data_IF_831790853188
#
_entry.id   IF_831790853188
#
_cell.length_a   1.000
_cell.length_b   1.000
_cell.length_c   1.000
_cell.angle_alpha   90.00
_cell.angle_beta   90.00
_cell.angle_gamma   90.00
#
_symmetry.space_group_name_H-M   'P 1'
#
loop_
_entity.id
_entity.type
_entity.pdbx_description
1 polymer ?
#
# COMPACT_ATOMS: atom_id res chain seq x y z
N UNK A 1 0.14 11.39 20.05
CA UNK A 1 -1.22 10.76 20.15
C UNK A 1 -1.42 10.59 18.96
N UNK A 2 -1.54 9.61 18.15
CA UNK A 2 -2.99 9.08 17.00
C UNK A 2 -4.01 9.33 17.22
N UNK A 3 -4.61 10.34 16.92
CA UNK A 3 -6.07 10.91 16.69
C UNK A 3 -6.99 9.43 16.73
N UNK A 4 -7.33 8.74 17.11
CA UNK A 4 -7.83 7.86 17.16
C UNK A 4 -9.42 8.66 16.21
N UNK A 5 -9.71 7.63 14.91
CA UNK A 5 -10.98 8.00 14.47
C UNK A 5 -11.93 7.93 14.87
N UNK A 6 -13.03 8.60 15.10
CA UNK A 6 -13.97 8.96 16.03
C UNK A 6 -15.33 7.84 15.42
N UNK A 7 -15.90 6.76 16.58
CA UNK A 7 -16.66 6.01 16.32
C UNK A 7 -17.55 6.17 15.34
N UNK A 8 -18.82 7.22 15.21
CA UNK A 8 -19.22 8.01 14.88
C UNK A 8 -19.05 7.78 13.35
N UNK A 9 -17.82 7.91 12.57
CA UNK A 9 -17.23 8.00 11.23
C UNK A 9 -17.12 6.77 10.92
N UNK A 10 -16.63 5.59 11.99
CA UNK A 10 -16.72 4.43 12.24
C UNK A 10 -18.06 3.90 11.53
N UNK A 11 -18.49 3.83 12.35
CA UNK A 11 -20.07 3.39 11.78
C UNK A 11 -20.92 3.65 11.01
N UNK A 12 -20.54 4.94 10.18
CA UNK A 12 -21.41 5.59 9.35
C UNK A 12 -20.35 5.03 8.10
N UNK A 13 -19.22 5.03 8.77
CA UNK A 13 -18.35 4.29 6.89
C UNK A 13 -18.97 2.53 6.58
N UNK A 14 -19.12 1.83 8.35
CA UNK A 14 -19.89 0.55 7.74
C UNK A 14 -21.05 0.66 7.34
N UNK A 15 -22.19 1.63 7.00
CA UNK A 15 -22.97 1.57 6.91
C UNK A 15 -23.31 1.19 5.08
N UNK A 16 -23.34 -0.18 5.43
CA UNK A 16 -23.34 -1.01 3.95
C UNK A 16 -22.27 -1.92 3.57
N UNK A 17 -21.09 -1.56 4.20
CA UNK A 17 -19.91 -2.07 3.76
C UNK A 17 -19.50 -3.27 4.61
N UNK A 18 -19.06 -4.15 4.09
CA UNK A 18 -18.18 -5.59 5.62
C UNK A 18 -16.99 -5.61 4.63
N UNK A 19 -16.01 -5.23 6.14
CA UNK A 19 -14.57 -5.25 5.95
C UNK A 19 -14.38 -7.05 6.16
N UNK A 20 -13.53 -7.37 4.79
CA UNK A 20 -12.94 -8.45 4.58
C UNK A 20 -12.64 -8.96 5.78
N UNK A 21 -12.59 -10.16 6.52
CA UNK A 21 -11.55 -10.58 8.08
C UNK A 21 -10.37 -11.13 6.69
N UNK A 22 -9.28 -11.09 8.05
CA UNK A 22 -8.08 -12.13 7.64
C UNK A 22 -8.65 -13.58 7.14
N UNK A 23 -7.79 -13.65 6.11
CA UNK A 23 -7.44 -15.07 5.41
C UNK A 23 -7.18 -16.27 6.60
N UNK A 24 -8.06 -17.24 6.78
CA UNK A 24 -7.49 -18.37 7.84
C UNK A 24 -5.77 -18.87 7.94
N UNK A 25 -5.58 -18.61 6.43
CA UNK A 25 -4.14 -18.88 6.38
C UNK A 25 -2.99 -17.83 7.03
N UNK A 26 -3.61 -16.59 6.87
CA UNK A 26 -2.28 -15.84 7.79
C UNK A 26 -2.38 -15.98 9.53
N UNK A 27 -4.07 -16.37 9.69
CA UNK A 27 -3.88 -16.73 11.26
C UNK A 27 -3.13 -18.77 11.63
N UNK A 28 -3.12 -19.16 10.68
CA UNK A 28 -2.40 -20.14 10.79
C UNK A 28 -1.05 -19.78 11.21
N UNK A 29 -0.41 -19.43 10.19
CA UNK A 29 1.20 -18.63 9.92
C UNK A 29 1.44 -17.78 10.99
N UNK A 30 0.86 -17.20 11.57
CA UNK A 30 0.57 -16.39 12.65
C UNK A 30 1.02 -17.20 13.97
N UNK A 31 -0.46 -18.44 14.83
CA UNK A 31 0.01 -19.59 15.32
C UNK A 31 1.54 -20.21 14.85
N UNK A 32 2.16 -20.48 13.83
CA UNK A 32 3.43 -21.16 13.61
C UNK A 32 4.39 -20.09 13.79
N UNK A 33 4.33 -19.17 14.20
CA UNK A 33 5.27 -17.80 14.13
C UNK A 33 5.35 -18.09 15.86
N UNK A 34 4.32 -17.71 16.44
CA UNK A 34 4.32 -17.78 18.32
C UNK A 34 4.70 -18.79 18.97
N UNK A 35 4.29 -19.88 18.23
CA UNK A 35 5.10 -21.25 18.66
C UNK A 35 6.32 -21.51 19.34
N UNK A 36 6.68 -21.83 20.63
CA UNK A 36 7.96 -22.31 20.85
C UNK A 36 9.06 -22.63 20.21
N UNK A 37 8.97 -23.35 18.98
CA UNK A 37 9.59 -23.84 17.92
C UNK A 37 8.92 -23.68 16.63
N UNK A 38 9.52 -21.97 15.72
CA UNK A 38 8.94 -21.49 14.67
C UNK A 38 9.41 -22.79 13.59
N UNK A 39 8.50 -23.07 12.82
CA UNK A 39 8.94 -23.93 11.49
C UNK A 39 8.79 -23.38 10.15
N UNK A 40 10.10 -22.71 9.63
CA UNK A 40 9.96 -22.80 8.29
C UNK A 40 9.25 -23.56 7.23
N UNK A 41 9.76 -24.43 7.57
CA UNK A 41 8.74 -25.57 6.52
C UNK A 41 7.42 -26.03 6.82
N UNK A 42 6.93 -25.92 7.78
CA UNK A 42 5.37 -25.62 7.95
C UNK A 42 4.99 -24.44 7.57
N UNK A 43 5.56 -22.99 7.46
CA UNK A 43 4.89 -21.79 7.39
C UNK A 43 4.92 -21.83 5.78
N UNK A 44 6.19 -22.51 5.11
CA UNK A 44 6.09 -22.43 3.84
C UNK A 44 4.72 -23.71 3.17
N UNK A 45 4.57 -24.90 3.90
CA UNK A 45 4.06 -25.63 3.78
C UNK A 45 2.33 -24.87 3.33
N UNK A 46 2.06 -24.18 4.74
CA UNK A 46 0.84 -23.35 4.53
C UNK A 46 0.63 -22.41 3.42
N UNK A 47 1.60 -21.57 3.34
CA UNK A 47 1.37 -20.61 1.92
C UNK A 47 1.62 -21.63 0.35
N UNK A 48 1.76 -22.34 0.47
CA UNK A 48 1.85 -23.58 -0.73
C UNK A 48 1.00 -23.81 -0.85
N UNK A 49 -0.27 -24.40 0.16
CA UNK A 49 -1.59 -24.76 -0.23
C UNK A 49 -2.25 -24.01 -0.74
N UNK A 50 -2.17 -22.82 -1.35
CA UNK A 50 -2.15 -22.13 -2.52
C UNK A 50 -1.81 -21.65 -3.43
N UNK A 51 -1.67 -22.45 -4.78
CA UNK A 51 -0.73 -21.95 -5.84
C UNK A 51 -0.63 -20.81 -6.31
N UNK A 52 -2.06 -19.57 -6.35
CA UNK A 52 -1.75 -18.61 -6.69
C UNK A 52 -1.15 -17.46 -5.66
N UNK A 53 -1.26 -17.57 -4.33
CA UNK A 53 -0.59 -16.92 -3.50
C UNK A 53 0.81 -17.41 -3.27
N UNK A 54 1.16 -18.63 -3.53
CA UNK A 54 2.62 -19.05 -3.69
C UNK A 54 3.65 -18.39 -4.86
N UNK A 55 2.64 -18.49 -6.22
CA UNK A 55 3.26 -17.99 -7.26
C UNK A 55 3.32 -16.44 -7.22
N UNK A 56 3.01 -15.70 -6.96
CA UNK A 56 2.26 -14.54 -6.27
C UNK A 56 3.63 -13.86 -6.21
N UNK A 57 3.51 -14.58 -4.08
CA UNK A 57 4.88 -13.96 -3.59
C UNK A 57 5.98 -14.46 -4.01
N UNK A 58 6.27 -15.48 -4.99
CA UNK A 58 7.80 -15.82 -5.79
C UNK A 58 8.17 -14.78 -6.91
N UNK A 59 7.11 -14.47 -7.14
CA UNK A 59 6.85 -13.78 -8.41
C UNK A 59 7.52 -11.93 -7.47
N UNK A 60 6.91 -11.90 -6.38
CA UNK A 60 7.34 -10.68 -5.66
C UNK A 60 8.81 -10.59 -5.52
N UNK A 61 9.50 -11.67 -4.97
CA UNK A 61 10.55 -11.97 -4.13
C UNK A 61 11.38 -12.19 -5.34
N UNK A 62 11.20 -12.44 -6.77
CA UNK A 62 12.18 -12.31 -7.89
C UNK A 62 12.16 -10.86 -8.48
N UNK A 63 11.43 -10.16 -7.72
CA UNK A 63 11.65 -8.72 -8.44
C UNK A 63 13.19 -8.38 -8.16
N UNK A 64 13.06 -7.29 -9.18
CA UNK A 64 14.49 -6.36 -9.60
C UNK A 64 14.79 -5.95 -8.17
N UNK A 65 13.92 -5.55 -7.21
CA UNK A 65 13.99 -4.86 -5.80
C UNK A 65 15.07 -5.96 -5.09
N UNK A 66 14.74 -7.00 -5.11
CA UNK A 66 15.38 -7.80 -4.25
C UNK A 66 16.99 -8.37 -4.51
N UNK A 67 17.28 -7.83 -6.45
CA UNK A 67 18.71 -7.78 -6.16
C UNK A 67 19.26 -9.49 -6.50
N UNK A 68 18.24 -10.50 -7.01
CA UNK A 68 18.64 -11.67 -6.55
C UNK A 68 19.71 -12.35 -7.44
N UNK A 69 20.83 -12.95 -7.33
CA UNK A 69 21.73 -13.39 -8.61
C UNK A 69 20.86 -14.12 -9.26
N UNK A 70 20.21 -15.20 -8.26
CA UNK A 70 19.66 -16.77 -8.85
C UNK A 70 18.15 -16.27 -8.50
N UNK A 71 16.88 -17.03 -9.20
CA UNK A 71 15.85 -17.15 -8.48
C UNK A 71 15.68 -17.93 -7.77
N UNK A 72 14.49 -17.57 -6.81
CA UNK A 72 14.06 -18.53 -5.49
C UNK A 72 12.77 -18.65 -6.14
N UNK A 73 12.51 -20.54 -6.34
CA UNK A 73 11.89 -21.28 -6.95
C UNK A 73 10.85 -21.83 -5.78
N UNK A 74 11.15 -22.09 -4.52
CA UNK A 74 10.06 -21.89 -3.66
C UNK A 74 10.19 -21.05 -2.44
N UNK A 75 9.02 -21.20 -1.71
CA UNK A 75 8.78 -20.20 -1.02
C UNK A 75 9.65 -20.88 0.50
N UNK A 76 9.97 -21.79 1.35
CA UNK A 76 11.49 -22.43 2.01
C UNK A 76 12.29 -21.28 1.55
N UNK A 77 12.45 -21.42 0.82
CA UNK A 77 14.39 -21.01 -0.15
C UNK A 77 13.55 -19.21 0.04
N UNK A 78 12.97 -18.91 -0.03
CA UNK A 78 12.30 -17.65 -0.03
C UNK A 78 12.50 -17.29 1.76
N UNK A 79 11.98 -17.74 2.95
CA UNK A 79 12.11 -17.68 3.93
C UNK A 79 13.16 -17.93 4.54
N UNK A 80 14.20 -19.04 3.58
CA UNK A 80 15.45 -19.12 4.21
C UNK A 80 16.01 -18.03 3.78
N UNK A 81 15.85 -17.22 2.93
CA UNK A 81 17.16 -16.08 2.34
C UNK A 81 16.28 -14.84 2.76
N UNK A 82 15.17 -14.57 2.95
CA UNK A 82 14.89 -13.15 3.30
C UNK A 82 14.29 -13.67 4.93
N UNK A 83 14.34 -14.45 5.09
CA UNK A 83 13.66 -13.72 6.94
C UNK A 83 11.95 -14.17 6.90
N UNK A 84 11.86 -15.25 7.90
CA UNK A 84 10.32 -15.62 7.79
C UNK A 84 9.41 -14.16 8.01
N UNK A 85 9.60 -13.26 8.83
CA UNK A 85 8.62 -12.19 8.97
C UNK A 85 8.45 -11.46 7.45
N UNK A 86 9.70 -11.47 6.89
CA UNK A 86 9.42 -10.88 5.46
C UNK A 86 8.77 -11.62 4.48
N UNK A 87 8.79 -12.39 4.30
CA UNK A 87 8.11 -13.26 3.48
C UNK A 87 6.46 -13.12 4.41
N UNK A 88 6.09 -13.39 5.11
CA UNK A 88 4.93 -12.90 5.78
C UNK A 88 4.29 -11.65 5.49
N UNK A 89 4.88 -10.59 6.00
CA UNK A 89 4.44 -9.46 5.37
C UNK A 89 4.07 -9.17 3.68
N UNK A 90 4.88 -9.83 3.22
CA UNK A 90 4.98 -10.38 1.36
C UNK A 90 3.56 -10.71 1.36
N UNK A 91 2.71 -12.30 1.59
CA UNK A 91 2.13 -13.08 1.54
C UNK A 91 1.05 -12.46 2.08
N UNK A 92 1.01 -11.13 3.32
CA UNK A 92 -0.38 -10.78 3.46
C UNK A 92 -0.49 -9.58 3.18
N UNK A 93 0.13 -9.27 2.34
CA UNK A 93 0.03 -7.77 0.80
C UNK A 93 -0.85 -8.77 -0.43
N UNK A 94 -0.03 -9.77 -0.65
CA UNK A 94 -0.44 -10.82 -1.57
C UNK A 94 -1.95 -11.21 -1.30
N UNK A 95 -2.19 -11.55 -0.18
CA UNK A 95 -3.57 -12.43 0.02
C UNK A 95 -4.46 -11.17 0.10
N UNK A 96 -4.38 -9.29 0.35
CA UNK A 96 -5.19 -9.03 0.30
C UNK A 96 -5.71 -8.42 -1.18
N UNK A 97 -4.65 -8.31 -2.05
CA UNK A 97 -5.16 -8.34 -3.38
C UNK A 97 -6.08 -9.31 -3.60
N UNK A 98 -5.62 -10.80 -3.17
CA UNK A 98 -6.72 -11.95 -3.40
C UNK A 98 -8.24 -11.71 -3.18
N UNK A 99 -8.26 -11.27 -2.00
CA UNK A 99 -9.47 -11.11 -1.52
C UNK A 99 -10.46 -10.00 -1.72
N UNK A 100 -9.95 -9.24 -1.81
CA UNK A 100 -10.49 -7.94 -2.34
C UNK A 100 -10.77 -7.69 -4.02
N UNK A 101 -9.95 -8.44 -4.86
CA UNK A 101 -10.26 -8.65 -6.17
C UNK A 101 -11.18 -9.83 -6.58
N UNK A 102 -11.43 -10.97 -5.79
CA UNK A 102 -11.91 -11.95 -5.93
C UNK A 102 -13.83 -11.48 -6.60
N UNK A 103 -13.82 -11.87 -7.60
CA UNK A 103 -14.95 -11.52 -8.56
C UNK A 103 -14.73 -10.25 -9.31
N UNK A 104 -13.53 -9.65 -9.75
CA UNK A 104 -13.92 -8.04 -9.86
C UNK A 104 -12.35 -8.25 -11.11
N UNK A 105 -12.53 -8.49 -12.48
CA UNK A 105 -11.84 -8.22 -13.34
C UNK A 105 -11.92 -7.22 -14.31
N UNK A 106 -12.78 -6.34 -13.89
CA UNK A 106 -12.50 -4.97 -14.68
C UNK A 106 -11.53 -4.65 -14.81
N UNK A 107 -11.86 -3.20 -15.23
CA UNK A 107 -10.27 -2.57 -15.64
C UNK A 107 -10.26 -1.61 -14.84
N UNK A 108 -11.17 -1.11 -14.24
CA UNK A 108 -11.03 0.09 -12.84
C UNK A 108 -9.55 -0.99 -12.07
N UNK A 109 -10.48 -2.05 -11.39
CA UNK A 109 -9.68 -2.79 -10.40
C UNK A 109 -8.43 -3.62 -10.99
N UNK A 110 -8.03 -3.85 -12.32
CA UNK A 110 -7.45 -4.19 -12.53
C UNK A 110 -5.59 -2.87 -12.53
N UNK A 111 -6.20 -1.61 -12.72
CA UNK A 111 -5.91 -0.56 -12.45
C UNK A 111 -5.29 -0.08 -11.29
N UNK A 112 -6.38 -0.25 -10.47
CA UNK A 112 -6.22 0.10 -8.50
C UNK A 112 -4.84 -0.96 -8.14
N UNK A 113 -5.02 -2.16 -8.36
CA UNK A 113 -4.02 -3.28 -8.03
C UNK A 113 -2.99 -2.77 -8.81
N UNK A 114 -2.77 -2.68 -9.91
CA UNK A 114 -1.47 -2.17 -10.76
C UNK A 114 -0.74 -1.32 -9.82
N UNK A 115 -1.35 -0.23 -9.84
CA UNK A 115 -1.05 1.21 -8.85
C UNK A 115 -0.36 0.82 -7.56
N UNK A 116 -1.42 0.28 -7.06
CA UNK A 116 -0.86 -0.21 -5.68
C UNK A 116 0.70 -0.85 -5.24
N UNK A 117 0.33 -1.73 -6.20
CA UNK A 117 1.87 -2.66 -6.57
C UNK A 117 2.96 -1.66 -7.07
N UNK A 118 2.91 -1.14 -7.85
CA UNK A 118 3.65 -0.21 -8.21
C UNK A 118 4.11 1.09 -7.27
N UNK A 119 3.37 1.73 -6.22
CA UNK A 119 3.55 2.43 -5.25
C UNK A 119 3.93 1.73 -4.28
N UNK A 120 3.68 0.48 -3.89
CA UNK A 120 4.36 -0.24 -2.70
C UNK A 120 6.10 -0.79 -3.49
N UNK A 121 6.38 -1.01 -4.63
CA UNK A 121 7.83 -1.05 -5.19
C UNK A 121 8.39 -0.08 -5.32
N UNK A 122 7.98 1.30 -5.34
CA UNK A 122 8.61 2.44 -5.48
C UNK A 122 8.89 2.82 -3.86
N UNK A 123 7.51 2.86 -3.17
CA UNK A 123 7.92 3.21 -1.73
C UNK A 123 8.98 2.64 -0.99
N UNK A 124 9.51 1.01 -1.22
CA UNK A 124 10.31 0.32 -0.73
C UNK A 124 11.36 0.53 -1.23
N UNK A 125 11.63 0.84 -2.94
CA UNK A 125 12.87 0.69 -3.09
C UNK A 125 13.29 2.35 -3.07
N UNK A 126 12.50 3.63 -2.32
CA UNK A 126 13.21 4.46 -2.00
C UNK A 126 13.65 4.86 -0.76
N UNK A 127 12.48 3.63 0.03
CA UNK A 127 13.35 3.68 1.94
C UNK A 127 14.31 2.77 1.73
N UNK A 128 14.76 1.78 0.87
CA UNK A 128 15.76 0.94 0.87
C UNK A 128 16.80 1.97 0.06
N UNK A 129 16.92 2.57 -0.54
CA UNK A 129 17.97 3.70 -1.58
C UNK A 129 18.26 4.91 0.22
N UNK A 130 17.52 5.51 1.14
CA UNK A 130 17.64 6.39 1.92
C UNK A 130 18.04 5.28 3.28
N UNK A 131 18.34 4.24 3.04
CA UNK A 131 18.86 3.29 3.93
C UNK A 131 18.40 3.07 4.94
N UNK A 132 16.66 3.63 4.89
CA UNK A 132 15.83 2.79 6.05
C UNK A 132 15.68 1.51 6.90
N UNK A 133 15.87 1.06 8.04
CA UNK A 133 15.89 -0.42 8.30
C UNK A 133 14.93 -0.99 7.01
N UNK A 134 15.15 -2.72 7.58
CA UNK A 134 14.60 -3.89 6.67
C UNK A 134 13.23 -3.65 7.06
N UNK A 135 12.39 -3.44 8.48
CA UNK A 135 11.17 -3.59 9.05
C UNK A 135 10.29 -2.17 8.17
N UNK A 136 10.60 -0.96 7.60
CA UNK A 136 10.37 0.42 7.66
C UNK A 136 10.31 -0.32 5.52
N UNK A 137 11.21 -0.56 5.09
CA UNK A 137 11.29 -1.03 4.02
C UNK A 137 10.12 -1.87 3.09
N UNK A 138 10.09 -3.19 4.57
CA UNK A 138 8.91 -3.63 4.41
C UNK A 138 7.64 -3.67 4.30
N UNK A 139 7.42 -2.49 5.44
CA UNK A 139 6.47 -1.54 5.92
C UNK A 139 6.07 -0.92 4.58
N UNK A 140 6.82 0.01 3.76
CA UNK A 140 6.80 0.87 2.46
C UNK A 140 5.85 -0.10 1.73
N UNK A 141 6.20 -1.56 1.14
CA UNK A 141 5.73 -2.08 0.79
C UNK A 141 4.19 -2.41 1.06
N UNK A 142 4.03 -2.72 2.44
CA UNK A 142 2.84 -2.97 2.88
C UNK A 142 1.74 -2.18 2.72
N UNK A 143 2.29 -0.45 3.12
CA UNK A 143 1.80 0.68 2.80
C UNK A 143 1.15 0.84 1.52
N UNK A 144 2.25 0.65 0.51
CA UNK A 144 1.30 1.00 -0.44
C UNK A 144 0.27 -0.08 -1.58
N UNK A 145 0.39 -1.24 -0.87
CA UNK A 145 -0.90 -1.96 -1.25
C UNK A 145 -2.16 -1.85 -0.46
N UNK A 146 -1.60 -1.20 0.70
CA UNK A 146 -3.36 -1.16 1.46
C UNK A 146 -3.76 0.01 1.83
N UNK A 147 -3.01 1.31 1.27
CA UNK A 147 -3.70 2.51 1.58
C UNK A 147 -4.90 3.27 0.42
N UNK A 148 -5.00 2.09 -0.63
CA UNK A 148 -6.08 2.65 -1.47
C UNK A 148 -6.78 1.03 -1.63
N UNK A 149 -6.99 0.20 -0.48
CA UNK A 149 -7.61 -1.00 -0.02
C UNK A 149 -9.31 -0.34 -0.32
N UNK A 150 -9.68 0.32 0.35
CA UNK A 150 -11.41 1.18 0.59
C UNK A 150 -11.83 1.20 -0.70
N UNK A 151 -10.60 1.92 -1.64
CA UNK A 151 -11.36 2.16 -2.91
C UNK A 151 -12.13 0.69 -3.83
N UNK A 152 -11.08 -0.92 -3.43
CA UNK A 152 -11.87 -1.84 -4.06
C UNK A 152 -13.04 -1.80 -3.49
N UNK A 153 -13.64 -1.83 -2.19
CA UNK A 153 -14.48 -2.02 -1.27
C UNK A 153 -15.98 -0.61 -1.75
N UNK A 154 -15.36 -0.17 -2.12
CA UNK A 154 -16.60 1.72 -2.88
C UNK A 154 -17.02 1.01 -3.96
N UNK A 155 -15.73 0.63 -4.80
CA UNK A 155 -16.28 0.57 -6.31
C UNK A 155 -16.85 -1.02 -6.51
N UNK A 156 -17.05 -1.75 -5.69
CA UNK A 156 -17.61 -3.40 -5.84
C UNK A 156 -18.87 -2.68 -5.10
N UNK A 157 -19.63 -2.07 -4.56
CA UNK A 157 -20.84 -1.69 -4.55
C UNK A 157 -21.65 -0.58 -5.28
N UNK A 158 -20.58 0.32 -5.77
CA UNK A 158 -21.01 2.04 -5.86
C UNK A 158 -20.70 1.80 -7.54
N UNK A 159 -21.70 1.73 -8.34
CA UNK A 159 -21.62 1.38 -9.66
C UNK A 159 -21.37 3.24 -10.58
N UNK A 160 -20.04 3.23 -11.33
CA UNK A 160 -19.66 4.80 -11.41
C UNK A 160 -18.61 5.78 -10.73
N UNK A 161 -18.04 4.40 -9.43
CA UNK A 161 -16.86 5.25 -9.17
C UNK A 161 -16.22 5.95 -9.58
N UNK A 162 -15.38 5.33 -10.49
CA UNK A 162 -14.46 5.95 -11.49
C UNK A 162 -14.96 7.19 -12.37
N UNK A 163 -16.27 7.00 -12.58
CA UNK A 163 -16.44 8.34 -13.53
C UNK A 163 -16.86 9.58 -12.44
N UNK A 164 -17.42 9.09 -11.17
CA UNK A 164 -17.73 9.93 -10.14
C UNK A 164 -16.28 10.87 -9.41
N UNK A 165 -15.49 10.43 -9.19
CA UNK A 165 -14.19 10.21 -8.86
C UNK A 165 -13.60 11.51 -9.79
N UNK A 166 -13.24 11.00 -11.37
CA UNK A 166 -12.15 11.45 -12.12
C UNK A 166 -13.23 13.03 -12.37
N UNK A 167 -14.32 12.80 -12.14
CA UNK A 167 -15.14 14.62 -12.42
C UNK A 167 -15.17 15.37 -11.30
N UNK A 168 -14.80 14.60 -10.06
CA UNK A 168 -15.06 15.64 -8.91
C UNK A 168 -13.09 15.93 -8.60
N UNK A 169 -12.66 15.49 -9.23
CA UNK A 169 -11.02 15.96 -9.44
C UNK A 169 -11.01 16.76 -10.54
N UNK A 170 -11.55 16.45 -11.60
CA UNK A 170 -10.91 17.72 -12.78
C UNK A 170 -11.75 19.12 -12.08
N UNK A 171 -12.61 18.93 -11.27
CA UNK A 171 -13.54 20.70 -10.54
C UNK A 171 -12.62 20.58 -9.36
N UNK A 172 -11.16 20.13 -8.97
CA UNK A 172 -10.03 20.64 -7.98
C UNK A 172 -10.87 20.43 -6.65
N UNK A 173 -11.53 19.39 -6.57
CA UNK A 173 -11.94 18.80 -5.07
C UNK A 173 -11.41 17.79 -4.73
N UNK A 174 -11.33 17.06 -3.42
CA UNK A 174 -10.59 16.58 -2.87
C UNK A 174 -10.68 15.20 -3.06
N UNK A 175 -9.93 14.07 -2.95
CA UNK A 175 -10.54 12.81 -2.45
C UNK A 175 -11.79 12.26 -1.66
N UNK A 176 -11.33 12.56 -0.08
CA UNK A 176 -12.35 12.36 0.92
C UNK A 176 -13.67 13.26 0.82
N UNK A 177 -13.08 14.28 0.01
CA UNK A 177 -14.53 15.66 -0.08
C UNK A 177 -15.62 14.68 -1.28
N UNK A 178 -15.00 14.03 -2.45
CA UNK A 178 -15.71 13.67 -3.48
C UNK A 178 -16.87 12.50 -3.04
N UNK A 179 -15.59 11.37 -2.18
CA UNK A 179 -16.32 10.25 -1.59
C UNK A 179 -17.60 10.47 -0.64
N UNK A 180 -16.97 11.43 0.24
CA UNK A 180 -18.43 11.44 1.44
C UNK A 180 -19.59 12.00 1.08
N UNK A 181 -19.06 12.94 -0.15
CA UNK A 181 -20.59 14.05 -0.74
C UNK A 181 -21.42 12.95 -1.61
N UNK A 182 -20.60 11.50 -2.53
CA UNK A 182 -21.38 10.79 -3.19
C UNK A 182 -21.78 9.42 -2.42
N UNK A 183 -20.74 8.93 -1.54
CA UNK A 183 -20.94 7.49 -1.17
C UNK A 183 -21.00 7.70 0.10
N UNK A 184 -21.35 8.73 1.18
CA UNK A 184 -21.33 8.67 2.50
C UNK A 184 -20.04 7.95 3.26
N UNK A 185 -19.01 7.62 2.58
CA UNK A 185 -17.87 7.15 3.15
C UNK A 185 -16.49 7.65 2.22
N UNK A 186 -15.55 6.99 3.00
CA UNK A 186 -13.80 7.47 2.43
C UNK A 186 -13.19 6.54 2.52
N UNK A 187 -11.79 6.25 1.28
CA UNK A 187 -11.69 4.75 0.96
C UNK A 187 -10.46 4.86 2.19
N UNK A 188 -9.96 5.94 2.88
CA UNK A 188 -9.25 5.96 3.93
C UNK A 188 -9.56 5.14 5.41
N UNK A 189 -10.60 5.97 5.48
CA UNK A 189 -11.64 5.35 6.41
C UNK A 189 -11.83 3.67 6.44
N UNK A 190 -12.36 3.33 4.94
CA UNK A 190 -12.07 1.70 5.11
C UNK A 190 -11.09 1.04 4.86
N UNK A 191 -10.09 1.51 4.34
CA UNK A 191 -8.70 1.38 4.04
C UNK A 191 -8.48 0.95 5.00
N UNK A 192 -8.08 2.12 6.21
CA UNK A 192 -7.98 2.03 8.09
C UNK A 192 -8.23 1.05 8.80
N UNK A 193 -9.91 0.34 8.67
CA UNK A 193 -10.35 -1.05 8.83
C UNK A 193 -9.92 -1.81 8.81
N UNK A 194 -9.47 -2.17 7.20
CA UNK A 194 -9.15 -3.42 6.86
C UNK A 194 -7.69 -3.52 7.31
N UNK A 195 -7.06 -2.47 7.04
CA UNK A 195 -5.56 -2.69 7.77
C UNK A 195 -5.94 -3.16 9.44
N UNK A 196 -6.28 -2.79 10.14
CA UNK A 196 -6.61 -2.76 11.52
C UNK A 196 -7.17 -4.25 11.86
N UNK A 197 -8.13 -4.70 10.83
CA UNK A 197 -9.03 -6.25 10.88
C UNK A 197 -7.60 -7.44 10.16
N UNK A 198 -7.00 -6.75 9.53
CA UNK A 198 -5.82 -7.80 9.17
C UNK A 198 -4.27 -7.51 9.63
N UNK A 199 -4.47 -6.90 11.44
CA UNK A 199 -3.40 -6.56 11.97
C UNK A 199 -1.94 -6.39 11.64
N UNK A 200 -2.23 -4.58 10.98
CA UNK A 200 -1.49 -3.78 10.38
C UNK A 200 -0.99 -3.52 11.88
N UNK A 201 0.57 -2.90 11.69
CA UNK A 201 0.89 -1.50 12.69
C UNK A 201 0.23 -0.71 13.04
N UNK A 202 -0.23 0.08 14.39
CA UNK A 202 -0.96 0.83 14.45
C UNK A 202 -0.11 2.48 13.77
N UNK A 203 0.80 2.43 13.17
CA UNK A 203 1.67 3.13 12.30
C UNK A 203 1.29 3.32 11.33
N UNK A 204 0.76 2.36 10.48
CA UNK A 204 0.71 1.63 8.75
C UNK A 204 -1.20 2.38 8.84
N UNK A 205 -1.83 1.61 10.20
CA UNK A 205 -3.55 1.75 10.03
C UNK A 205 -3.44 3.69 10.00
N UNK A 206 -2.80 4.59 10.77
CA UNK A 206 -2.73 5.90 11.15
C UNK A 206 -2.51 6.52 9.59
N UNK A 207 -1.25 5.99 9.32
CA UNK A 207 -0.94 6.34 7.47
C UNK A 207 -2.06 6.37 6.77
N UNK A 208 -2.74 4.83 6.52
CA UNK A 208 -3.49 4.57 5.45
C UNK A 208 -5.06 5.60 6.28
N UNK A 209 -5.26 5.81 7.36
CA UNK A 209 -6.24 6.61 7.90
C UNK A 209 -6.47 8.15 6.95
N UNK A 210 -4.91 8.33 7.34
CA UNK A 210 -4.62 10.16 6.98
C UNK A 210 -4.14 10.60 5.69
N UNK A 211 -3.75 9.37 4.49
CA UNK A 211 -2.59 9.70 4.01
C UNK A 211 -3.31 10.79 2.91
N UNK A 212 -4.69 11.14 2.38
CA UNK A 212 -5.27 12.58 2.37
C UNK A 212 -5.32 13.37 3.02
N UNK A 213 -4.69 13.40 4.48
CA UNK A 213 -4.69 14.84 5.60
C UNK A 213 -3.03 14.80 5.25
N UNK A 214 -2.71 15.54 4.66
CA UNK A 214 -1.20 15.94 4.32
C UNK A 214 -0.64 16.71 5.68
N UNK A 215 -1.21 17.50 5.82
CA UNK A 215 -1.16 18.52 7.15
C UNK A 215 -1.36 18.24 8.85
N UNK A 216 -2.25 17.31 8.62
CA UNK A 216 -2.25 16.22 10.20
C UNK A 216 -0.99 15.51 10.15
N UNK A 217 -0.81 14.80 9.00
CA UNK A 217 0.01 13.66 8.52
C UNK A 217 1.70 14.52 9.13
N UNK A 218 2.43 15.58 8.40
CA UNK A 218 3.43 16.37 8.41
C UNK A 218 3.65 17.19 10.39
N UNK A 219 2.49 17.16 10.84
CA UNK A 219 2.23 17.60 12.09
C UNK A 219 2.16 16.21 13.22
N UNK A 220 2.78 15.43 13.00
CA UNK A 220 2.54 13.99 13.85
C UNK A 220 3.68 14.49 14.57
N UNK A 221 3.56 13.99 16.04
CA UNK A 221 4.61 13.71 17.10
C UNK A 221 5.56 12.44 16.93
N UNK A 222 4.98 11.51 15.49
CA UNK A 222 5.62 10.03 15.45
C UNK A 222 6.62 10.54 14.15
N UNK A 223 8.05 10.30 14.54
CA UNK A 223 8.45 10.55 13.25
C UNK A 223 8.55 9.29 12.25
N UNK A 224 8.33 8.21 12.80
CA UNK A 224 8.18 6.44 11.96
C UNK A 224 7.09 6.94 10.90
N UNK A 225 5.79 7.57 11.52
CA UNK A 225 4.71 7.93 10.71
C UNK A 225 4.62 8.71 9.66
N UNK A 226 5.61 10.01 9.99
CA UNK A 226 5.87 11.39 9.26
C UNK A 226 6.82 10.58 7.98
N UNK A 227 7.50 9.44 8.17
CA UNK A 227 8.85 9.09 7.03
C UNK A 227 7.58 7.81 6.36
N UNK A 228 7.30 7.29 6.87
CA UNK A 228 6.28 6.33 6.22
C UNK A 228 4.98 6.91 5.24
N UNK A 229 4.82 8.15 5.53
CA UNK A 229 3.67 9.09 4.51
C UNK A 229 4.38 9.91 3.55
N UNK A 230 5.58 10.36 3.87
CA UNK A 230 6.38 11.19 3.24
C UNK A 230 6.91 10.45 1.92
N UNK A 231 7.20 8.85 2.62
CA UNK A 231 7.76 7.68 1.17
C UNK A 231 6.33 7.31 0.45
N UNK A 232 5.32 7.24 1.01
CA UNK A 232 4.31 7.10 0.33
C UNK A 232 3.62 7.81 -0.68
N UNK A 233 3.89 9.67 -0.06
CA UNK A 233 3.57 9.86 -0.84
C UNK A 233 4.45 10.36 -2.31
N UNK A 234 6.05 10.75 -1.79
CA UNK A 234 6.48 10.43 -3.09
C UNK A 234 6.69 9.06 -3.56
N UNK A 235 6.05 8.18 -3.62
CA UNK A 235 5.62 6.80 -4.38
C UNK A 235 4.88 7.14 -5.11
N UNK A 236 3.49 7.04 -4.29
CA UNK A 236 2.17 8.11 -5.36
C UNK A 236 2.70 9.12 -6.51
N UNK A 237 3.39 9.92 -6.33
CA UNK A 237 4.21 11.04 -7.26
C UNK A 237 4.87 10.48 -8.26
N UNK A 238 5.80 9.63 -7.98
CA UNK A 238 6.65 9.08 -8.86
C UNK A 238 6.07 7.86 -9.88
N UNK A 239 5.04 6.82 -8.94
CA UNK A 239 4.31 6.00 -10.16
C UNK A 239 3.21 7.22 -10.43
N UNK A 240 2.59 8.11 -10.58
CA UNK A 240 1.51 8.71 -11.30
C UNK A 240 0.56 8.87 -11.07
N UNK A 241 0.17 8.31 -9.26
CA UNK A 241 -1.21 7.32 -9.31
C UNK A 241 -2.68 7.83 -9.75
N UNK A 242 -2.60 9.40 -9.82
CA UNK A 242 -3.81 9.71 -9.60
C UNK A 242 -4.09 9.77 -11.50
N UNK A 243 -2.91 9.85 -12.26
CA UNK A 243 -3.38 9.52 -13.72
C UNK A 243 -3.37 8.27 -14.12
N UNK A 244 -2.91 7.21 -13.61
CA UNK A 244 -2.97 5.91 -13.81
C UNK A 244 -5.02 5.58 -13.62
N UNK A 245 -5.12 5.68 -12.48
CA UNK A 245 -6.76 5.50 -11.31
C UNK A 245 -7.20 6.72 -12.37
N UNK A 246 -7.30 7.88 -12.94
CA UNK A 246 -8.12 8.89 -13.05
C UNK A 246 -8.14 9.82 -13.86
N UNK A 247 -7.48 9.71 -14.94
CA UNK A 247 -6.82 10.74 -15.68
C UNK A 247 -6.12 11.89 -15.42
N UNK A 248 -5.77 11.84 -14.38
CA UNK A 248 -5.48 13.35 -13.54
C UNK A 248 -4.19 13.84 -13.40
N UNK A 249 -3.60 14.46 -14.38
CA UNK A 249 -2.13 14.68 -14.61
C UNK A 249 -1.15 15.53 -13.09
N UNK A 250 -1.71 16.56 -12.18
CA UNK A 250 -1.87 17.22 -11.52
C UNK A 250 -2.43 16.76 -10.10
N UNK A 251 -1.48 16.92 -9.51
CA UNK A 251 -1.53 16.21 -8.05
C UNK A 251 -1.69 17.79 -6.98
N UNK A 252 -2.60 17.96 -6.98
CA UNK A 252 -2.41 19.59 -5.85
C UNK A 252 -2.20 18.71 -4.99
N UNK A 253 -1.86 17.76 -4.05
CA UNK A 253 -2.00 17.28 -2.62
C UNK A 253 0.00 17.43 -2.44
N UNK A 254 0.34 17.03 -3.41
CA UNK A 254 1.79 16.79 -3.86
C UNK A 254 2.32 18.51 -4.23
N UNK A 255 1.96 18.93 -5.05
CA UNK A 255 2.17 20.57 -5.63
C UNK A 255 2.33 21.62 -4.03
N UNK A 256 1.07 21.01 -3.39
CA UNK A 256 1.10 21.83 -2.41
C UNK A 256 2.03 21.78 -0.94
N UNK A 257 2.61 20.11 -0.57
CA UNK A 257 3.16 19.57 0.58
C UNK A 257 4.53 19.24 0.01
N UNK A 258 5.12 18.59 -1.05
CA UNK A 258 6.07 18.51 -2.01
C UNK A 258 6.90 19.16 -0.84
N UNK A 259 7.33 20.39 -0.90
CA UNK A 259 8.54 21.07 0.25
C UNK A 259 8.51 20.39 1.73
N UNK A 260 7.78 20.13 2.40
CA UNK A 260 7.68 19.77 3.55
C UNK A 260 7.73 17.82 3.66
N UNK A 261 7.02 17.19 2.64
CA UNK A 261 7.35 15.92 1.63
C UNK A 261 8.97 15.56 2.04
N UNK A 262 9.46 16.49 1.22
CA UNK A 262 11.28 16.36 1.08
C UNK A 262 11.87 16.51 2.15
N UNK A 263 11.51 17.73 3.25
CA UNK A 263 12.47 17.92 4.20
C UNK A 263 12.10 17.04 5.24
N UNK A 264 11.41 16.41 5.70
CA UNK A 264 10.94 14.93 6.29
C UNK A 264 11.57 13.73 5.54
N UNK A 265 12.16 13.53 4.65
CA UNK A 265 12.87 12.57 3.79
C UNK A 265 14.38 12.92 3.51
N UNK A 266 14.82 14.24 4.05
CA UNK A 266 16.01 14.55 3.53
C UNK A 266 16.60 15.00 2.03
N UNK A 267 15.75 15.39 1.38
CA UNK A 267 15.64 15.25 0.00
C UNK A 267 15.86 16.92 -0.33
N UNK A 268 16.75 16.98 -1.14
CA UNK A 268 16.74 18.13 -2.20
C UNK A 268 15.99 18.13 -3.21
N UNK A 269 14.81 19.40 -3.92
CA UNK A 269 14.34 19.06 -5.27
C UNK A 269 15.13 18.94 -6.10
N UNK A 270 16.09 19.32 -6.34
CA UNK A 270 17.29 18.86 -7.50
C UNK A 270 17.33 17.11 -7.02
N UNK A 271 17.18 16.68 -6.39
CA UNK A 271 17.70 14.98 -6.56
C UNK A 271 16.32 14.23 -7.01
N UNK A 272 15.09 14.91 -7.33
CA UNK A 272 13.65 13.73 -8.13
C UNK A 272 14.61 13.25 -8.70
N UNK A 273 15.16 14.27 -9.78
CA UNK A 273 15.01 13.41 -11.24
C UNK A 273 16.10 12.16 -11.03
N UNK A 274 17.33 12.00 -10.04
CA UNK A 274 18.09 11.47 -9.83
C UNK A 274 17.92 10.01 -9.47
N UNK A 275 16.35 10.45 -8.22
CA UNK A 275 15.64 9.19 -7.68
C UNK A 275 14.74 8.59 -9.08
N UNK A 276 14.21 8.90 -10.17
CA UNK A 276 13.45 8.70 -11.37
C UNK A 276 14.37 7.48 -11.95
N UNK A 277 15.72 8.13 -12.17
CA UNK A 277 16.79 7.38 -13.01
C UNK A 277 17.37 5.93 -12.08
N UNK A 278 17.05 5.93 -11.05
CA UNK A 278 17.49 5.04 -9.88
C UNK A 278 16.22 4.38 -10.00
N UNK A 279 15.02 4.38 -10.44
CA UNK A 279 13.49 3.60 -10.50
C UNK A 279 13.40 2.50 -11.68
N UNK A 280 13.95 3.89 -12.52
CA UNK A 280 14.06 3.06 -13.93
C UNK A 280 15.25 2.02 -14.14
N UNK A 281 16.02 2.42 -13.81
CA UNK A 281 17.24 1.39 -13.81
C UNK A 281 16.53 0.03 -12.74
N UNK A 282 15.91 -0.02 -11.77
CA UNK A 282 15.85 -1.21 -11.13
C UNK A 282 13.99 -1.37 -11.79
N UNK A 283 14.11 -0.88 -13.35
CA UNK A 283 13.00 -1.60 -14.43
C UNK A 283 11.07 -1.12 -13.56
N UNK A 284 11.42 -0.25 -12.73
CA UNK A 284 9.95 0.56 -12.51
C UNK A 284 9.83 1.22 -12.96
N UNK A 285 8.51 1.79 -13.57
CA UNK A 285 8.07 2.64 -14.46
C UNK A 285 8.03 3.86 -13.75
N UNK A 286 8.14 4.71 -14.18
CA UNK A 286 7.45 5.97 -13.48
C UNK A 286 6.81 7.12 -14.29
N UNK A 287 6.12 8.05 -14.13
CA UNK A 287 5.92 9.02 -15.07
C UNK A 287 6.81 10.19 -15.57
N UNK A 288 8.12 10.33 -14.73
CA UNK A 288 8.71 11.02 -15.12
C UNK A 288 9.47 9.69 -16.22
N UNK A 289 9.12 10.61 -17.49
CA UNK A 289 10.25 10.40 -18.70
C UNK A 289 11.76 11.27 -18.38
N UNK A 290 12.57 9.88 -18.64
CA UNK A 290 13.90 9.92 -18.79
C UNK A 290 14.34 10.63 -20.12
#
# INVERSE_FOLDING_TARGET
MAQAIDMSVIEQALSGFTIPPQPEILQHIQQQLDSAEPNIKRIAALINLDIGIAGFTLKVVNSAFFGLRRKITSVEHACAFLGVNRVIKLVRSVLLRFTLAEGQNDKFTLKLWSSALQTGNIAMTLAKHFNFSQDIQDDCYSLGLFHNAGIALIHQQVQNYEATMQQGLQQGRGYSEIEEAYFHTCHEVLGYLIAESWSLTPELCNVIAYHHSPALMLESDSLLEKQLFSLLKLAEHFSGESRQLYGINLDPEWEQYKSAILEVLDIEPLQLPELAELLHRQQISTVYSV
#
